data_IF_202124687818
#
_entry.id   IF_202124687818
#
_cell.length_a   1.000
_cell.length_b   1.000
_cell.length_c   1.000
_cell.angle_alpha   90.00
_cell.angle_beta   90.00
_cell.angle_gamma   90.00
#
_symmetry.space_group_name_H-M   'P 1'
#
loop_
_entity.id
_entity.type
_entity.pdbx_description
1 polymer ?
#
# COMPACT_ATOMS: atom_id res chain seq x y z
N UNK A 1 34.19 -62.32 -23.50
CA UNK A 1 31.91 -62.23 -22.29
C UNK A 1 33.27 -61.29 -21.10
N UNK A 2 34.12 -61.25 -21.23
CA UNK A 2 34.78 -59.98 -20.03
C UNK A 2 35.03 -58.64 -20.21
N UNK A 3 34.45 -58.06 -20.82
CA UNK A 3 34.36 -56.72 -21.23
C UNK A 3 33.13 -56.01 -19.96
N UNK A 4 31.88 -56.69 -20.25
CA UNK A 4 30.22 -56.17 -19.30
C UNK A 4 30.96 -56.82 -18.06
N UNK A 5 31.86 -57.16 -17.14
CA UNK A 5 32.09 -57.60 -16.06
C UNK A 5 33.06 -56.71 -15.63
N UNK A 6 34.01 -55.70 -16.88
CA UNK A 6 34.91 -54.46 -16.21
C UNK A 6 33.88 -53.37 -16.14
N UNK A 7 33.09 -53.07 -16.58
CA UNK A 7 32.17 -51.69 -16.76
C UNK A 7 31.03 -52.01 -15.35
N UNK A 8 30.77 -53.16 -15.08
CA UNK A 8 29.94 -53.62 -13.96
C UNK A 8 30.76 -52.97 -12.16
N UNK A 9 32.51 -53.34 -12.19
CA UNK A 9 32.97 -52.80 -11.31
C UNK A 9 33.42 -51.62 -11.29
N UNK A 10 33.76 -50.83 -12.46
CA UNK A 10 34.01 -49.08 -12.11
C UNK A 10 32.36 -48.78 -11.99
N UNK A 11 30.68 -49.46 -12.06
CA UNK A 11 29.85 -48.68 -11.72
C UNK A 11 29.52 -48.61 -10.36
N UNK A 12 30.31 -49.92 -9.76
CA UNK A 12 29.95 -50.10 -8.30
C UNK A 12 31.00 -49.45 -7.39
N UNK A 13 31.98 -48.75 -7.99
CA UNK A 13 32.64 -47.87 -7.17
C UNK A 13 32.04 -46.80 -7.23
N UNK A 14 31.42 -46.45 -8.46
CA UNK A 14 30.72 -44.90 -8.59
C UNK A 14 29.50 -44.77 -8.24
N UNK A 15 28.55 -46.21 -7.60
CA UNK A 15 27.28 -45.89 -6.96
C UNK A 15 27.88 -45.30 -5.09
N UNK A 16 29.00 -45.19 -4.95
CA UNK A 16 29.42 -44.81 -4.01
C UNK A 16 29.43 -43.41 -3.62
N UNK A 17 30.12 -42.94 -4.43
CA UNK A 17 30.03 -41.39 -5.32
C UNK A 17 28.32 -40.71 -5.22
N UNK A 18 27.83 -41.45 -6.27
CA UNK A 18 26.07 -40.90 -6.27
C UNK A 18 25.08 -41.29 -5.81
N UNK A 19 25.31 -41.94 -4.43
CA UNK A 19 24.66 -41.93 -3.32
C UNK A 19 24.47 -40.93 -2.82
N UNK A 20 25.95 -39.79 -2.20
CA UNK A 20 26.18 -38.96 -1.21
C UNK A 20 25.67 -37.77 -2.32
N UNK A 21 25.99 -37.99 -3.83
CA UNK A 21 25.38 -36.79 -4.33
C UNK A 21 23.30 -36.90 -4.03
N UNK A 22 23.16 -37.98 -4.63
CA UNK A 22 21.89 -37.73 -3.96
C UNK A 22 21.48 -37.34 -2.81
N UNK A 23 21.94 -38.19 -1.38
CA UNK A 23 21.96 -37.52 -0.33
C UNK A 23 22.03 -36.21 -0.24
N UNK A 24 23.01 -35.29 -0.79
CA UNK A 24 23.13 -33.75 -0.79
C UNK A 24 21.86 -33.51 -1.64
N UNK A 25 21.44 -33.84 -2.20
CA UNK A 25 20.41 -33.36 -3.51
C UNK A 25 18.99 -33.05 -2.71
N UNK A 26 18.66 -34.00 -1.86
CA UNK A 26 17.70 -34.67 -1.19
C UNK A 26 17.41 -33.17 0.00
N UNK A 27 18.73 -33.26 0.60
CA UNK A 27 18.83 -32.27 1.93
C UNK A 27 18.62 -30.76 1.01
N UNK A 28 18.93 -30.10 0.10
CA UNK A 28 19.34 -29.46 -0.77
C UNK A 28 17.73 -29.08 -1.36
N UNK A 29 16.80 -29.40 -1.86
CA UNK A 29 15.70 -29.56 -2.17
C UNK A 29 14.79 -29.25 -0.89
N UNK A 30 15.34 -30.21 0.62
CA UNK A 30 14.48 -29.87 1.80
C UNK A 30 14.65 -28.66 2.26
N UNK A 31 15.57 -27.98 2.13
CA UNK A 31 16.07 -26.88 2.67
C UNK A 31 15.21 -25.52 1.65
N UNK A 32 15.26 -26.02 0.47
CA UNK A 32 14.37 -25.19 -0.85
C UNK A 32 13.37 -25.05 -0.22
N UNK A 33 12.51 -26.01 0.06
CA UNK A 33 10.91 -26.06 0.54
C UNK A 33 10.91 -25.39 1.96
N UNK A 34 11.51 -25.28 2.84
CA UNK A 34 11.65 -24.51 4.19
C UNK A 34 11.41 -23.51 3.53
N UNK A 35 12.65 -22.83 2.87
CA UNK A 35 13.05 -21.41 2.55
C UNK A 35 11.86 -21.16 1.93
N UNK A 36 11.48 -21.58 1.19
CA UNK A 36 10.25 -21.42 0.09
C UNK A 36 8.93 -21.09 1.24
N UNK A 37 8.53 -21.29 2.31
CA UNK A 37 7.32 -21.70 2.89
C UNK A 37 7.63 -20.42 3.94
N UNK A 38 8.77 -19.45 4.19
CA UNK A 38 9.30 -19.07 4.72
C UNK A 38 8.46 -17.52 4.30
N UNK A 39 9.59 -17.58 2.90
CA UNK A 39 9.60 -16.24 2.54
C UNK A 39 8.20 -16.10 1.73
N UNK A 40 7.01 -17.26 1.05
CA UNK A 40 5.81 -16.86 1.33
C UNK A 40 5.55 -16.18 2.41
N UNK A 41 5.22 -16.64 3.77
CA UNK A 41 4.64 -15.79 4.80
C UNK A 41 5.32 -14.26 4.71
N UNK A 42 6.55 -14.46 5.02
CA UNK A 42 7.26 -13.39 5.47
C UNK A 42 6.62 -11.91 4.16
N UNK A 43 6.97 -12.50 2.75
CA UNK A 43 6.71 -11.21 2.12
C UNK A 43 5.28 -11.39 2.07
N UNK A 44 4.17 -11.74 1.94
CA UNK A 44 2.77 -11.77 2.25
C UNK A 44 2.50 -10.36 3.19
N UNK A 45 3.30 -10.75 4.94
CA UNK A 45 3.47 -9.97 5.65
C UNK A 45 3.72 -8.72 5.81
N UNK A 46 4.70 -8.82 4.79
CA UNK A 46 5.60 -7.31 3.92
C UNK A 46 4.61 -6.58 3.30
N UNK A 47 4.48 -7.02 2.17
CA UNK A 47 3.32 -6.33 1.59
C UNK A 47 2.36 -5.88 2.22
N UNK A 48 1.41 -6.80 3.14
CA UNK A 48 0.29 -6.30 3.97
C UNK A 48 0.31 -4.54 4.73
N UNK A 49 1.23 -5.05 5.82
CA UNK A 49 1.90 -4.05 6.55
C UNK A 49 2.40 -2.50 5.77
N UNK A 50 3.34 -3.04 4.59
CA UNK A 50 3.68 -1.71 4.07
C UNK A 50 2.58 -0.71 3.18
N UNK A 51 1.66 -1.93 2.91
CA UNK A 51 -0.01 -0.92 2.21
C UNK A 51 -0.78 -0.34 3.25
N UNK A 52 -1.18 -1.07 4.23
CA UNK A 52 -1.64 -0.60 5.65
C UNK A 52 -0.74 0.71 6.29
N UNK A 53 0.76 0.66 6.29
CA UNK A 53 1.19 1.88 7.06
C UNK A 53 1.36 2.91 5.59
N UNK A 54 1.35 2.84 4.19
CA UNK A 54 1.13 3.51 3.36
C UNK A 54 -0.01 4.52 3.38
N UNK A 55 -1.33 3.50 2.93
CA UNK A 55 -2.41 3.85 3.26
C UNK A 55 -2.42 5.07 4.25
N UNK A 56 -2.24 4.74 5.86
CA UNK A 56 -2.70 5.36 7.05
C UNK A 56 -2.07 6.81 7.11
N UNK A 57 -0.34 6.78 6.14
CA UNK A 57 0.77 7.71 6.40
C UNK A 57 -0.20 8.91 5.27
N UNK A 58 -0.64 7.94 4.01
CA UNK A 58 -1.45 8.93 2.98
C UNK A 58 -2.62 9.62 3.52
N UNK A 59 -3.46 8.85 4.27
CA UNK A 59 -4.64 9.73 4.70
C UNK A 59 -4.25 10.50 5.49
N UNK A 60 -3.09 10.58 6.74
CA UNK A 60 -2.73 11.62 7.58
C UNK A 60 -2.30 12.77 7.27
N UNK A 61 -0.99 12.67 6.16
CA UNK A 61 -1.01 13.49 5.31
C UNK A 61 -1.83 14.46 4.32
N UNK A 62 -2.93 14.30 4.12
CA UNK A 62 -3.83 14.49 3.48
C UNK A 62 -4.63 15.31 4.21
N UNK A 63 -5.37 14.56 5.21
CA UNK A 63 -5.89 15.42 6.20
C UNK A 63 -4.83 16.54 6.61
N UNK A 64 -3.94 16.69 6.95
CA UNK A 64 -2.80 17.29 7.74
C UNK A 64 -3.17 18.50 6.55
N UNK A 65 -2.46 18.57 5.07
CA UNK A 65 -2.27 19.23 4.49
C UNK A 65 -3.82 20.17 3.95
N UNK A 66 -5.13 19.08 4.12
CA UNK A 66 -6.36 19.92 3.91
C UNK A 66 -6.56 20.86 5.06
N UNK A 67 -6.32 20.28 6.45
CA UNK A 67 -6.80 21.22 7.00
C UNK A 67 -6.28 22.26 7.62
N UNK A 68 -4.94 22.00 7.22
CA UNK A 68 -3.57 23.62 7.01
C UNK A 68 -4.70 24.22 6.03
N UNK A 69 -4.66 23.80 4.77
CA UNK A 69 -5.21 24.63 4.07
C UNK A 69 -6.80 25.38 3.90
N UNK A 70 -7.58 24.35 4.58
CA UNK A 70 -8.78 24.93 5.08
C UNK A 70 -9.11 26.32 6.57
N UNK A 71 -7.79 26.11 7.23
CA UNK A 71 -7.51 27.39 8.02
C UNK A 71 -6.85 28.34 7.23
N UNK A 72 -6.02 27.95 7.04
CA UNK A 72 -5.14 29.62 5.80
C UNK A 72 -6.32 30.02 4.92
N UNK A 73 -7.51 29.53 4.32
CA UNK A 73 -8.39 29.84 3.74
C UNK A 73 -9.51 30.76 4.63
N UNK A 74 -10.04 30.20 6.02
CA UNK A 74 -10.66 30.91 6.70
C UNK A 74 -10.11 31.85 7.35
N UNK A 75 -8.92 31.89 7.64
CA UNK A 75 -8.08 33.45 8.08
C UNK A 75 -8.24 34.14 6.66
N UNK A 76 -7.78 33.52 5.87
CA UNK A 76 -7.89 34.77 4.04
C UNK A 76 -8.89 35.15 3.65
N UNK A 77 -10.14 34.45 4.18
CA UNK A 77 -12.10 34.81 3.91
C UNK A 77 -12.59 36.29 4.82
N UNK A 78 -11.67 36.43 5.90
CA UNK A 78 -11.81 37.48 6.15
C UNK A 78 -13.65 37.27 7.50
N UNK A 79 -14.34 38.42 7.12
CA UNK A 79 -15.58 38.26 8.38
C UNK A 79 -16.47 37.03 7.17
N UNK A 80 -17.12 36.41 8.11
CA UNK A 80 -17.90 34.93 7.71
C UNK A 80 -18.98 35.26 7.45
N UNK A 81 -19.84 36.45 7.35
CA UNK A 81 -20.40 37.44 7.55
C UNK A 81 -20.86 38.62 6.53
N UNK A 82 -20.18 38.36 5.50
CA UNK A 82 -20.09 39.14 3.87
C UNK A 82 -21.14 38.44 2.61
N UNK A 83 -21.80 39.03 3.14
CA UNK A 83 -23.35 39.61 2.16
C UNK A 83 -22.94 39.73 0.95
N UNK A 84 -21.79 39.49 0.61
CA UNK A 84 -21.58 39.65 -1.13
C UNK A 84 -21.62 38.25 -1.98
N UNK A 85 -22.23 37.99 -2.47
CA UNK A 85 -22.42 36.39 -3.38
C UNK A 85 -21.45 36.19 -3.88
N UNK A 86 -20.18 37.64 -4.54
CA UNK A 86 -18.97 37.26 -5.41
C UNK A 86 -17.82 36.51 -4.58
N UNK A 87 -17.73 36.77 -2.96
CA UNK A 87 -16.83 36.76 -1.99
C UNK A 87 -17.38 35.01 -1.53
N UNK A 88 -18.20 34.95 -1.63
CA UNK A 88 -19.28 33.61 -1.13
C UNK A 88 -18.62 32.66 -2.33
N UNK A 89 -19.05 32.80 -3.61
CA UNK A 89 -18.60 32.22 -4.81
C UNK A 89 -16.94 31.63 -4.93
N UNK A 90 -16.29 32.70 -4.52
CA UNK A 90 -14.45 32.70 -4.81
C UNK A 90 -14.34 31.74 -3.99
N UNK A 91 -15.09 31.85 -2.55
CA UNK A 91 -14.70 31.12 -1.01
C UNK A 91 -14.96 29.33 -1.71
N UNK A 92 -15.85 29.17 -2.02
CA UNK A 92 -16.73 27.87 -2.50
C UNK A 92 -15.52 26.99 -3.93
N UNK A 93 -15.47 28.06 -4.37
CA UNK A 93 -14.28 27.63 -5.70
C UNK A 93 -12.79 27.59 -5.43
N UNK A 94 -12.03 28.59 -4.64
CA UNK A 94 -11.39 27.94 -3.76
C UNK A 94 -10.97 26.20 -3.01
N UNK A 95 -12.50 26.33 -2.24
CA UNK A 95 -12.07 25.06 -1.68
C UNK A 95 -12.57 24.10 -2.44
N UNK A 96 -12.68 23.88 -3.68
CA UNK A 96 -12.92 22.96 -4.75
C UNK A 96 -11.46 22.67 -5.45
N UNK A 97 -11.01 23.74 -5.70
CA UNK A 97 -9.65 23.75 -6.38
C UNK A 97 -8.66 22.92 -5.11
N UNK A 98 -8.66 23.53 -3.80
CA UNK A 98 -7.71 22.72 -2.83
C UNK A 98 -8.01 21.20 -2.80
N UNK A 99 -9.24 20.92 -2.58
CA UNK A 99 -9.19 19.51 -2.74
C UNK A 99 -9.18 18.75 -3.95
N UNK A 100 -9.50 19.27 -5.01
CA UNK A 100 -8.93 19.00 -6.41
C UNK A 100 -7.88 18.74 -6.75
N UNK A 101 -7.03 19.62 -6.27
CA UNK A 101 -5.54 19.03 -6.05
C UNK A 101 -5.07 17.86 -5.55
N UNK A 102 -5.80 17.67 -4.36
CA UNK A 102 -5.41 16.84 -3.35
C UNK A 102 -5.51 15.66 -3.98
N UNK A 103 -6.53 15.40 -4.63
CA UNK A 103 -6.95 13.98 -5.20
C UNK A 103 -6.26 13.47 -6.26
N UNK A 104 -6.08 14.71 -7.12
CA UNK A 104 -4.61 14.66 -8.21
C UNK A 104 -3.44 13.86 -7.95
N UNK A 105 -2.96 14.12 -6.62
CA UNK A 105 -1.89 13.68 -6.25
C UNK A 105 -1.67 12.45 -5.73
N UNK A 106 -2.44 11.54 -4.95
CA UNK A 106 -2.16 10.54 -4.33
C UNK A 106 -2.98 8.78 -4.36
N UNK A 107 -3.59 8.95 -6.11
CA UNK A 107 -4.16 7.84 -6.15
C UNK A 107 -6.22 7.68 -5.04
N UNK A 108 -5.80 8.70 -4.49
CA UNK A 108 -7.35 9.24 -3.67
C UNK A 108 -8.72 9.09 -4.84
N UNK A 109 -9.18 7.70 -4.15
CA UNK A 109 -10.65 7.44 -5.09
C UNK A 109 -11.66 8.80 -4.71
N UNK A 110 -11.66 9.41 -4.01
CA UNK A 110 -12.76 10.56 -3.27
C UNK A 110 -12.12 11.22 -1.80
N UNK A 111 -12.47 12.46 -1.92
CA UNK A 111 -12.32 13.09 -0.30
C UNK A 111 -13.71 13.38 0.60
N UNK A 112 -14.13 13.86 0.95
CA UNK A 112 -15.40 14.40 1.33
C UNK A 112 -15.32 14.78 3.06
N UNK A 113 -15.76 15.48 3.50
CA UNK A 113 -15.76 16.69 4.56
C UNK A 113 -16.86 16.37 5.55
N UNK A 114 -16.57 16.09 6.94
CA UNK A 114 -17.58 15.57 7.89
C UNK A 114 -17.45 16.79 8.76
N UNK A 115 -18.87 17.42 9.09
CA UNK A 115 -19.40 18.30 9.42
C UNK A 115 -20.07 18.26 10.34
N UNK A 116 -19.90 18.19 11.95
CA UNK A 116 -20.97 18.20 13.03
C UNK A 116 -21.84 19.28 13.39
N UNK A 117 -23.33 19.18 13.12
CA UNK A 117 -24.52 20.32 13.64
C UNK A 117 -25.11 19.77 14.38
N UNK A 118 -25.55 19.88 15.56
CA UNK A 118 -26.55 19.56 16.54
C UNK A 118 -26.64 18.04 17.18
N UNK A 119 -25.65 17.58 17.25
CA UNK A 119 -25.02 16.39 17.35
C UNK A 119 -25.36 14.97 15.88
N UNK A 120 -25.12 15.43 15.00
CA UNK A 120 -25.84 14.54 13.98
C UNK A 120 -24.39 15.00 12.96
N UNK A 121 -23.71 14.06 12.39
CA UNK A 121 -22.58 14.06 11.47
C UNK A 121 -22.99 14.14 10.12
N UNK A 122 -23.00 15.43 9.20
CA UNK A 122 -22.94 15.37 7.96
C UNK A 122 -21.71 14.85 6.87
N UNK A 123 -21.80 14.36 5.68
CA UNK A 123 -20.81 14.35 4.95
C UNK A 123 -21.03 15.34 3.87
N UNK A 124 -20.04 16.03 3.68
CA UNK A 124 -20.09 17.25 2.21
C UNK A 124 -19.25 16.74 1.34
N UNK A 125 -20.10 16.60 0.16
CA UNK A 125 -19.37 15.98 -1.30
C UNK A 125 -19.20 17.26 -2.47
N UNK A 126 -18.65 17.81 -3.26
CA UNK A 126 -18.27 18.80 -3.77
C UNK A 126 -19.44 19.93 -3.25
N UNK A 127 -20.09 19.92 -2.59
CA UNK A 127 -20.59 21.50 -1.77
C UNK A 127 -22.03 20.95 -1.69
N UNK A 128 -22.34 19.57 -1.92
CA UNK A 128 -23.76 18.98 -1.57
C UNK A 128 -23.29 18.37 -0.75
N UNK A 129 -24.45 18.28 0.57
CA UNK A 129 -24.47 17.30 1.14
C UNK A 129 -25.61 16.01 1.17
N UNK A 130 -24.70 15.13 1.65
CA UNK A 130 -24.99 13.51 1.52
C UNK A 130 -25.79 12.99 2.42
#
# INVERSE_FOLDING_TARGET
MSKFSAYLEKFKKYHFEIKHLIVLFIVLIFFMILVSLVQKTSLQELLLRTQEWYQRDSAERMANLTATSLELLLENAGSPFSNNPEERQRMVQSFNIILSQQILQQNVEAVCIFVSRGGQIYAIDDGNVL
#
